data_IF_021490180080
#
_entry.id   IF_021490180080
#
_cell.length_a   1.000
_cell.length_b   1.000
_cell.length_c   1.000
_cell.angle_alpha   90.00
_cell.angle_beta   90.00
_cell.angle_gamma   90.00
#
_symmetry.space_group_name_H-M   'P 1'
#
loop_
_entity.id
_entity.type
_entity.pdbx_description
1 polymer ?
#
# COMPACT_ATOMS: atom_id res chain seq x y z
N UNK A 1 -31.62 -39.91 48.10
CA UNK A 1 -29.90 -39.60 48.14
C UNK A 1 -29.69 -38.10 47.28
N UNK A 2 -29.90 -36.97 48.20
CA UNK A 2 -29.08 -36.07 47.34
C UNK A 2 -27.63 -35.50 47.35
N UNK A 3 -27.53 -35.39 46.04
CA UNK A 3 -25.97 -35.75 45.67
C UNK A 3 -25.82 -33.43 45.38
N UNK A 4 -25.87 -32.73 46.03
CA UNK A 4 -25.48 -31.58 45.54
C UNK A 4 -23.98 -31.78 44.94
N UNK A 5 -24.10 -31.23 43.46
CA UNK A 5 -22.48 -30.52 43.08
C UNK A 5 -22.50 -29.55 42.80
N UNK A 6 -21.75 -28.99 43.08
CA UNK A 6 -21.01 -27.31 43.29
C UNK A 6 -21.32 -26.72 41.77
N UNK A 7 -22.03 -25.64 41.77
CA UNK A 7 -21.50 -25.04 40.08
C UNK A 7 -20.04 -24.44 40.46
N UNK A 8 -19.07 -24.55 39.89
CA UNK A 8 -18.01 -23.74 39.74
C UNK A 8 -17.99 -23.21 38.75
N UNK A 9 -17.82 -21.55 38.92
CA UNK A 9 -17.93 -20.77 38.22
C UNK A 9 -17.17 -20.84 37.60
N UNK A 10 -16.24 -20.96 36.28
CA UNK A 10 -16.03 -20.20 35.39
C UNK A 10 -15.47 -18.89 35.15
N UNK A 11 -14.36 -18.34 35.90
CA UNK A 11 -14.26 -16.35 35.75
C UNK A 11 -13.18 -17.08 34.84
N UNK A 12 -13.96 -16.13 34.32
CA UNK A 12 -12.94 -15.50 32.91
C UNK A 12 -12.18 -14.80 33.23
N UNK A 13 -10.57 -15.01 33.30
CA UNK A 13 -9.46 -14.25 33.81
C UNK A 13 -9.39 -12.86 32.62
N UNK A 14 -10.01 -11.88 32.94
CA UNK A 14 -9.48 -11.08 31.41
C UNK A 14 -7.98 -10.66 31.91
N UNK A 15 -7.29 -11.30 31.00
CA UNK A 15 -5.66 -10.69 31.10
C UNK A 15 -6.09 -9.53 30.03
N UNK A 16 -5.77 -8.60 31.39
CA UNK A 16 -5.39 -6.74 30.51
C UNK A 16 -4.59 -7.03 29.68
N UNK A 17 -4.64 -7.20 28.57
CA UNK A 17 -3.71 -7.08 27.14
C UNK A 17 -3.40 -5.45 27.55
N UNK A 18 -2.18 -5.49 27.70
CA UNK A 18 -0.90 -4.60 28.12
C UNK A 18 -0.62 -4.15 27.04
N UNK A 19 -1.42 -3.10 26.65
CA UNK A 19 -0.49 -2.33 25.85
C UNK A 19 0.77 -2.13 26.17
N UNK A 20 2.03 -2.41 24.37
CA UNK A 20 3.37 -2.24 25.03
C UNK A 20 3.79 -0.87 25.55
N UNK A 21 4.20 -0.70 26.74
CA UNK A 21 4.62 0.22 27.65
C UNK A 21 5.38 0.87 26.31
N UNK A 22 5.75 2.30 26.48
CA UNK A 22 6.50 2.68 25.09
C UNK A 22 8.20 2.67 25.96
N UNK A 23 8.78 1.84 25.01
CA UNK A 23 10.36 1.70 25.34
C UNK A 23 10.91 2.92 26.01
N UNK A 24 11.88 3.26 26.77
CA UNK A 24 12.43 4.33 27.56
C UNK A 24 13.61 4.42 26.52
N UNK A 25 13.69 4.73 25.54
CA UNK A 25 14.55 5.79 24.73
C UNK A 25 14.30 6.91 25.00
N UNK A 26 15.12 7.63 24.75
CA UNK A 26 14.99 9.24 24.44
C UNK A 26 14.25 9.76 23.26
N UNK A 27 12.96 10.58 23.93
CA UNK A 27 12.43 11.31 22.89
C UNK A 27 12.85 11.89 22.07
N UNK A 28 12.51 12.27 20.70
CA UNK A 28 13.15 13.14 19.61
C UNK A 28 11.91 13.34 18.72
N UNK A 29 12.16 14.74 18.58
CA UNK A 29 11.07 14.98 17.32
C UNK A 29 11.59 14.81 16.19
N UNK A 30 10.86 14.56 15.27
CA UNK A 30 11.07 13.35 14.13
C UNK A 30 9.88 14.14 12.94
N UNK A 31 10.94 14.05 11.65
CA UNK A 31 9.77 14.89 10.57
C UNK A 31 8.65 13.87 9.87
N UNK A 32 7.84 14.33 9.44
CA UNK A 32 6.41 12.69 8.78
C UNK A 32 7.26 13.24 7.56
N UNK A 33 6.82 11.96 6.29
CA UNK A 33 6.63 11.85 5.19
C UNK A 33 5.93 13.27 4.85
N UNK A 34 5.29 13.48 4.64
CA UNK A 34 4.21 14.56 4.30
C UNK A 34 3.00 13.95 3.18
N UNK A 35 2.35 15.08 2.69
CA UNK A 35 1.21 14.51 1.56
C UNK A 35 1.57 14.90 0.28
N UNK A 36 0.84 13.86 -0.56
CA UNK A 36 0.42 12.70 -0.59
C UNK A 36 1.38 11.33 -0.13
N UNK A 37 2.33 11.88 0.49
CA UNK A 37 3.85 11.58 0.66
C UNK A 37 4.59 12.39 0.62
N UNK A 38 4.50 13.75 -0.23
CA UNK A 38 4.78 15.35 -0.28
C UNK A 38 4.38 16.43 -1.41
N UNK A 39 4.11 16.40 -2.12
CA UNK A 39 2.98 17.52 -3.16
C UNK A 39 1.58 17.50 -3.10
N UNK A 40 0.87 18.28 -2.41
CA UNK A 40 -0.40 18.32 -2.60
C UNK A 40 -0.36 19.49 -4.09
N UNK A 41 -1.06 19.08 -4.69
CA UNK A 41 -1.28 20.45 -5.86
C UNK A 41 -1.67 21.23 -6.01
N UNK A 42 -2.52 21.73 -4.89
CA UNK A 42 -3.27 22.96 -4.35
C UNK A 42 -3.68 23.21 -2.95
N UNK A 43 -2.67 22.73 -2.25
CA UNK A 43 -2.80 23.52 -0.34
C UNK A 43 -1.88 24.21 -0.60
N UNK A 44 -1.94 25.66 -0.25
CA UNK A 44 -1.70 26.95 0.69
C UNK A 44 -0.74 26.40 1.46
N UNK A 45 0.54 26.67 1.37
CA UNK A 45 1.11 25.89 2.89
C UNK A 45 0.88 26.49 4.26
N UNK A 46 0.15 25.56 4.95
CA UNK A 46 -0.43 26.21 6.53
C UNK A 46 0.48 26.79 7.44
N UNK A 47 -0.42 27.08 7.92
CA UNK A 47 0.64 28.00 9.48
C UNK A 47 1.82 26.91 9.96
N UNK A 48 3.12 27.70 10.37
CA UNK A 48 4.35 26.68 11.13
C UNK A 48 3.72 26.84 12.53
N UNK A 49 3.57 25.84 13.54
CA UNK A 49 2.93 25.55 14.52
C UNK A 49 4.09 25.15 15.55
N UNK A 50 5.45 24.57 14.92
CA UNK A 50 6.09 23.89 15.40
C UNK A 50 6.79 25.32 16.66
N UNK A 51 6.87 26.50 16.62
CA UNK A 51 8.06 27.39 16.90
C UNK A 51 9.55 26.88 16.32
N UNK A 52 10.15 27.13 17.59
CA UNK A 52 11.44 26.24 17.60
C UNK A 52 11.96 25.30 17.49
N UNK A 53 11.04 24.56 17.84
CA UNK A 53 11.07 22.56 17.31
C UNK A 53 11.60 21.91 15.90
N UNK A 54 12.78 21.83 16.36
CA UNK A 54 13.07 20.93 14.79
C UNK A 54 13.67 19.69 15.10
N UNK A 55 13.99 18.84 13.98
CA UNK A 55 14.49 17.20 14.21
C UNK A 55 15.37 17.15 14.59
N UNK A 56 15.58 15.75 15.49
CA UNK A 56 16.43 15.58 16.38
C UNK A 56 16.48 16.07 17.96
N UNK A 57 15.45 17.59 18.03
CA UNK A 57 15.85 17.94 19.66
C UNK A 57 14.93 17.48 20.31
N UNK A 58 15.40 17.24 21.52
CA UNK A 58 14.33 16.30 23.10
C UNK A 58 13.18 16.51 22.89
N UNK A 59 12.42 15.39 23.33
CA UNK A 59 10.53 16.10 23.71
C UNK A 59 10.48 15.04 25.10
N UNK A 60 9.15 15.77 25.56
CA UNK A 60 8.49 15.24 26.36
C UNK A 60 7.33 14.49 26.94
N UNK A 61 6.78 14.19 25.65
CA UNK A 61 5.31 13.91 25.29
C UNK A 61 5.47 12.75 23.82
N UNK A 62 5.26 11.86 23.96
CA UNK A 62 5.81 11.05 23.17
C UNK A 62 4.12 11.16 22.18
N UNK A 63 4.66 11.04 20.61
CA UNK A 63 2.97 11.42 20.28
C UNK A 63 2.72 12.81 19.96
N UNK A 64 2.87 13.79 20.51
CA UNK A 64 3.11 14.89 20.32
C UNK A 64 3.71 15.60 18.95
N UNK A 65 2.55 16.01 18.61
CA UNK A 65 2.79 16.71 16.93
C UNK A 65 2.82 18.61 16.31
N UNK A 66 3.26 18.68 16.04
CA UNK A 66 3.22 20.33 14.98
C UNK A 66 3.58 20.03 13.74
N UNK A 67 2.90 20.85 12.99
CA UNK A 67 2.89 21.25 11.88
C UNK A 67 3.91 22.10 11.49
N UNK A 68 4.65 22.02 10.11
CA UNK A 68 5.86 22.40 9.59
C UNK A 68 5.49 24.07 9.10
N UNK A 69 4.53 23.76 8.66
CA UNK A 69 3.56 24.77 7.71
C UNK A 69 4.31 25.12 6.21
N UNK A 70 4.98 23.87 5.67
CA UNK A 70 5.61 23.70 4.40
C UNK A 70 4.19 23.18 3.51
N UNK A 71 5.00 23.40 1.89
CA UNK A 71 4.23 22.67 1.35
C UNK A 71 3.74 21.05 1.16
N UNK A 72 5.35 20.72 1.71
CA UNK A 72 5.23 19.77 2.21
C UNK A 72 4.43 18.66 2.55
N UNK A 73 3.04 19.71 3.47
CA UNK A 73 2.63 19.10 4.76
C UNK A 73 3.23 18.58 5.88
N UNK A 74 5.07 18.44 6.03
CA UNK A 74 5.59 17.64 6.52
C UNK A 74 5.20 18.29 8.39
N UNK A 75 5.30 17.18 9.48
CA UNK A 75 4.85 17.40 11.07
C UNK A 75 5.88 16.90 11.26
N UNK A 76 6.21 17.56 12.76
CA UNK A 76 7.16 16.97 13.93
C UNK A 76 6.48 16.43 14.59
N UNK A 77 7.22 15.14 14.95
CA UNK A 77 6.22 13.84 15.92
C UNK A 77 7.30 13.99 16.73
N UNK A 78 7.04 13.72 18.05
CA UNK A 78 7.95 13.52 19.54
C UNK A 78 7.71 11.87 19.34
N UNK A 79 8.46 11.55 19.30
CA UNK A 79 9.24 9.37 19.30
C UNK A 79 9.98 8.97 19.68
N UNK A 80 9.87 7.80 20.12
CA UNK A 80 11.04 7.13 20.40
C UNK A 80 12.07 6.67 19.17
N UNK A 81 11.69 6.48 18.04
CA UNK A 81 12.08 6.10 16.87
C UNK A 81 11.90 7.08 15.37
N UNK A 82 12.37 7.01 14.21
CA UNK A 82 12.58 7.90 13.17
C UNK A 82 11.01 7.38 12.17
N UNK A 83 9.44 7.74 12.55
CA UNK A 83 8.28 7.43 12.33
C UNK A 83 8.69 6.87 10.26
N UNK A 84 9.39 7.38 10.17
CA UNK A 84 9.70 7.42 8.74
C UNK A 84 10.71 5.82 7.93
N UNK A 85 11.11 5.18 9.11
CA UNK A 85 11.52 4.43 8.69
C UNK A 85 10.50 3.13 9.82
N UNK A 86 9.73 3.15 10.19
CA UNK A 86 8.36 2.07 11.24
C UNK A 86 7.31 1.74 10.11
N UNK A 87 6.67 0.61 10.48
CA UNK A 87 6.07 0.26 9.34
C UNK A 87 4.90 0.92 9.29
N UNK A 88 4.16 1.27 8.17
CA UNK A 88 3.20 2.15 7.93
C UNK A 88 4.14 3.68 7.87
N UNK A 89 5.49 4.22 7.89
CA UNK A 89 6.00 4.74 7.63
C UNK A 89 6.85 5.39 6.24
N UNK A 90 7.62 5.84 5.23
CA UNK A 90 7.56 7.01 4.20
C UNK A 90 7.77 5.40 3.15
N UNK A 91 7.16 5.21 1.92
CA UNK A 91 7.45 4.20 1.03
C UNK A 91 8.96 4.32 0.56
N UNK A 92 9.62 3.25 0.63
CA UNK A 92 10.79 3.50 0.18
C UNK A 92 11.53 2.43 -0.87
N UNK A 93 11.67 2.90 -2.06
CA UNK A 93 11.34 1.48 -3.01
C UNK A 93 13.27 1.17 -3.39
N UNK A 94 14.39 1.51 -2.19
CA UNK A 94 15.98 0.88 -2.68
C UNK A 94 15.62 -0.77 -2.29
N UNK A 95 16.90 -1.45 -2.59
CA UNK A 95 16.99 -3.04 -2.64
C UNK A 95 17.45 -3.16 -0.97
N UNK A 96 17.84 -2.00 -0.68
CA UNK A 96 18.74 -2.48 1.21
C UNK A 96 17.42 -2.34 1.94
N UNK A 97 16.44 -1.94 1.90
CA UNK A 97 15.67 -2.15 2.76
C UNK A 97 14.10 -2.85 2.53
N UNK A 98 14.45 -3.70 1.74
CA UNK A 98 13.88 -5.01 1.00
C UNK A 98 14.22 -6.24 1.39
N UNK A 99 13.59 -7.11 1.71
CA UNK A 99 14.50 -8.64 1.88
C UNK A 99 13.51 -9.92 0.91
N UNK A 100 14.42 -10.64 0.29
CA UNK A 100 13.39 -11.82 -0.88
C UNK A 100 12.67 -11.14 -1.71
N UNK A 101 14.02 -10.65 -2.65
CA UNK A 101 13.62 -10.06 -3.86
C UNK A 101 14.29 -10.70 -4.71
N UNK A 102 12.94 -11.33 -6.01
CA UNK A 102 13.27 -12.52 -6.68
C UNK A 102 12.56 -11.07 -7.78
N UNK A 103 13.01 -11.70 -9.19
CA UNK A 103 12.85 -11.14 -10.26
C UNK A 103 11.50 -12.07 -10.91
N UNK A 104 10.55 -11.12 -11.89
CA UNK A 104 9.46 -11.93 -12.01
C UNK A 104 9.60 -12.91 -13.52
N UNK A 105 9.69 -14.19 -13.06
CA UNK A 105 9.92 -15.34 -14.60
C UNK A 105 8.71 -14.61 -15.49
N UNK A 106 8.93 -15.37 -17.32
CA UNK A 106 8.50 -15.24 -17.54
C UNK A 106 7.14 -15.73 -17.46
N UNK A 107 6.94 -17.20 -16.89
CA UNK A 107 6.12 -17.98 -16.46
C UNK A 107 5.12 -17.35 -15.76
N UNK A 108 5.59 -16.59 -14.65
CA UNK A 108 5.24 -15.82 -13.56
C UNK A 108 4.26 -14.74 -14.05
N UNK A 109 5.02 -13.80 -15.02
CA UNK A 109 4.55 -12.70 -15.61
C UNK A 109 3.30 -13.04 -16.66
N UNK A 110 3.18 -13.61 -17.40
CA UNK A 110 2.04 -14.36 -17.77
C UNK A 110 1.34 -14.87 -17.04
N UNK A 111 0.92 -15.40 -15.70
CA UNK A 111 0.03 -15.59 -14.84
C UNK A 111 -0.29 -14.18 -14.44
N UNK A 112 0.18 -13.62 -14.10
CA UNK A 112 -0.28 -11.73 -13.57
C UNK A 112 -1.02 -11.20 -14.84
N UNK A 113 -0.41 -11.16 -15.59
CA UNK A 113 -0.87 -10.92 -16.71
C UNK A 113 -2.35 -11.40 -16.89
N UNK A 114 -2.71 -12.58 -16.73
CA UNK A 114 -3.82 -13.37 -16.92
C UNK A 114 -4.97 -12.83 -15.91
N UNK A 115 -4.41 -12.86 -14.37
CA UNK A 115 -4.64 -11.97 -12.99
C UNK A 115 -5.34 -11.04 -13.60
N UNK A 116 -4.54 -10.02 -14.15
CA UNK A 116 -5.12 -8.77 -15.11
C UNK A 116 -6.08 -8.74 -15.67
N UNK A 117 -6.33 -9.32 -16.94
CA UNK A 117 -7.10 -9.49 -17.61
C UNK A 117 -8.23 -10.32 -17.43
N UNK A 118 -8.34 -10.82 -16.19
CA UNK A 118 -9.65 -11.76 -15.98
C UNK A 118 -10.01 -10.82 -14.65
N UNK A 119 -10.13 -9.74 -14.53
CA UNK A 119 -10.40 -8.10 -13.77
C UNK A 119 -11.81 -8.11 -14.24
N UNK A 120 -12.95 -8.09 -13.53
CA UNK A 120 -13.80 -7.01 -14.41
C UNK A 120 -13.74 -5.94 -14.07
N UNK A 121 -13.87 -5.19 -15.06
CA UNK A 121 -13.93 -3.79 -14.77
C UNK A 121 -15.42 -3.40 -15.13
N UNK A 122 -16.00 -2.32 -14.59
CA UNK A 122 -17.12 -1.76 -14.35
C UNK A 122 -17.61 -0.55 -13.45
N UNK A 123 -18.45 0.51 -14.52
CA UNK A 123 -18.63 1.66 -14.08
C UNK A 123 -19.64 1.73 -12.72
N UNK A 124 -19.73 2.34 -11.92
CA UNK A 124 -20.15 2.77 -10.57
C UNK A 124 -20.06 4.50 -10.16
N UNK A 125 -21.19 4.28 -8.93
CA UNK A 125 -21.26 6.03 -8.22
C UNK A 125 -21.67 5.70 -6.88
N UNK A 126 -20.65 6.28 -6.18
CA UNK A 126 -20.82 6.55 -4.52
C UNK A 126 -22.58 6.84 -4.41
N UNK A 127 -22.50 5.91 -2.98
CA UNK A 127 -24.12 6.08 -2.56
C UNK A 127 -24.20 7.28 -1.96
N UNK A 128 -23.31 8.02 -1.31
CA UNK A 128 -23.20 8.91 -0.97
C UNK A 128 -23.42 10.25 -1.88
N UNK A 129 -23.17 10.30 -3.36
CA UNK A 129 -22.95 10.72 -3.77
C UNK A 129 -23.72 10.74 -5.68
N UNK A 130 -25.27 10.22 -4.73
CA UNK A 130 -26.18 10.10 -5.88
C UNK A 130 -26.05 11.17 -7.34
N UNK A 131 -25.54 12.45 -7.38
CA UNK A 131 -25.63 13.72 -8.17
C UNK A 131 -24.11 13.10 -9.09
N UNK A 132 -22.81 12.78 -8.30
CA UNK A 132 -21.75 12.30 -8.37
C UNK A 132 -21.13 11.86 -9.97
N UNK A 133 -19.80 12.17 -10.10
CA UNK A 133 -19.70 11.60 -11.28
C UNK A 133 -19.23 9.99 -11.40
N UNK A 134 -19.73 9.32 -12.53
CA UNK A 134 -19.47 7.72 -13.13
C UNK A 134 -17.97 7.33 -12.95
N UNK A 135 -17.80 6.53 -12.49
CA UNK A 135 -15.69 6.66 -11.91
C UNK A 135 -16.09 4.64 -12.68
N UNK A 136 -15.20 4.62 -13.43
CA UNK A 136 -14.39 3.12 -13.76
C UNK A 136 -13.75 2.60 -12.89
N UNK A 137 -13.47 1.45 -12.61
CA UNK A 137 -13.13 0.68 -11.80
C UNK A 137 -12.65 -0.94 -12.15
N UNK A 138 -13.02 -1.89 -10.61
CA UNK A 138 -13.22 -2.83 -10.25
C UNK A 138 -13.73 -2.83 -8.93
N UNK A 139 -14.31 -3.95 -8.58
CA UNK A 139 -15.05 -4.09 -7.32
C UNK A 139 -14.15 -5.50 -6.12
N UNK A 140 -13.91 -4.61 -5.33
CA UNK A 140 -13.41 -5.73 -4.46
C UNK A 140 -14.58 -6.53 -3.82
N UNK A 141 -13.95 -8.05 -4.18
CA UNK A 141 -14.82 -9.40 -3.49
C UNK A 141 -14.16 -10.44 -3.47
N UNK A 142 -14.22 -11.48 -3.00
CA UNK A 142 -13.60 -13.00 -2.59
C UNK A 142 -13.11 -13.43 -3.31
N UNK A 143 -13.25 -13.24 -5.03
CA UNK A 143 -12.12 -13.43 -6.03
C UNK A 143 -11.33 -12.34 -6.30
N UNK A 144 -11.08 -11.32 -5.63
CA UNK A 144 -10.45 -10.63 -6.22
C UNK A 144 -8.41 -10.60 -5.56
N UNK A 145 -7.89 -11.10 -6.87
CA UNK A 145 -6.35 -10.85 -6.33
C UNK A 145 -5.83 -10.04 -4.90
N UNK A 146 -5.57 -10.91 -3.84
CA UNK A 146 -5.39 -10.23 -2.64
C UNK A 146 -3.90 -8.86 -2.85
N UNK A 147 -2.85 -9.44 -3.86
CA UNK A 147 -2.16 -8.06 -4.19
C UNK A 147 -2.98 -6.71 -4.85
N UNK A 148 -4.16 -7.07 -5.01
CA UNK A 148 -4.67 -5.37 -5.31
C UNK A 148 -5.41 -4.98 -4.26
N UNK A 149 -5.40 -5.51 -2.90
CA UNK A 149 -6.18 -5.15 -2.12
C UNK A 149 -5.42 -5.03 -0.83
N UNK A 150 -5.55 -3.99 -0.15
CA UNK A 150 -4.72 -3.27 1.25
C UNK A 150 -5.50 -3.82 2.52
N UNK A 151 -4.46 -3.83 3.07
CA UNK A 151 -5.03 -5.08 4.43
C UNK A 151 -6.14 -4.32 5.39
N UNK A 152 -6.91 -3.22 4.79
CA UNK A 152 -7.70 -2.86 5.33
C UNK A 152 -9.23 -3.08 4.52
N UNK A 153 -9.21 -4.24 3.07
CA UNK A 153 -9.92 -5.23 2.40
C UNK A 153 -10.91 -4.08 1.89
N UNK A 154 -10.79 -2.84 2.04
CA UNK A 154 -11.83 -2.27 1.82
C UNK A 154 -11.00 -1.13 0.18
N UNK A 155 -9.96 -1.08 0.04
CA UNK A 155 -9.02 0.08 -0.87
C UNK A 155 -8.12 -0.93 -1.54
N UNK A 156 -7.93 -0.27 -2.70
CA UNK A 156 -7.12 -0.69 -3.69
C UNK A 156 -5.80 -0.41 -3.45
N UNK A 157 -4.78 -1.37 -3.37
CA UNK A 157 -3.51 -1.02 -3.56
C UNK A 157 -3.10 -0.49 -5.17
N UNK A 158 -3.04 0.80 -5.09
CA UNK A 158 -2.84 1.23 -6.28
C UNK A 158 -1.32 0.88 -6.76
N UNK A 159 -0.52 0.41 -5.78
CA UNK A 159 1.17 0.31 -6.61
C UNK A 159 1.12 -1.05 -7.05
N UNK A 160 0.11 -2.19 -6.25
CA UNK A 160 0.14 -3.33 -6.43
C UNK A 160 -0.69 -3.81 -8.13
N UNK A 161 -1.69 -2.39 -7.93
CA UNK A 161 -2.26 -2.61 -9.36
C UNK A 161 -1.59 -2.62 -10.48
N UNK A 162 -0.74 -1.15 -10.46
CA UNK A 162 -0.02 -0.99 -11.60
C UNK A 162 1.01 -1.60 -12.03
N UNK A 163 1.72 -2.01 -10.84
CA UNK A 163 2.86 -3.31 -10.97
C UNK A 163 2.11 -4.43 -12.33
N UNK A 164 0.72 -4.68 -11.62
CA UNK A 164 0.44 -5.90 -12.32
C UNK A 164 -0.16 -5.04 -13.45
N UNK A 165 -0.41 -4.28 -14.14
CA UNK A 165 -0.52 -3.36 -15.44
C UNK A 165 0.58 -3.39 -16.21
N UNK A 166 1.91 -3.30 -15.69
CA UNK A 166 3.49 -3.23 -16.31
C UNK A 166 3.65 -5.06 -16.39
N UNK A 167 3.08 -5.58 -15.62
CA UNK A 167 3.37 -7.15 -15.95
C UNK A 167 2.79 -7.50 -17.06
N UNK A 168 1.25 -7.19 -17.20
CA UNK A 168 0.25 -7.68 -18.37
C UNK A 168 0.77 -6.80 -19.25
N UNK A 169 0.62 -5.53 -19.89
CA UNK A 169 1.52 -4.88 -20.95
C UNK A 169 3.03 -5.43 -21.49
N UNK A 170 4.19 -6.24 -20.35
CA UNK A 170 5.32 -6.86 -20.87
C UNK A 170 5.05 -7.63 -21.78
N UNK A 171 3.73 -8.69 -20.90
CA UNK A 171 3.48 -10.05 -21.73
C UNK A 171 2.79 -9.91 -22.77
N UNK A 172 1.83 -8.88 -22.90
CA UNK A 172 1.73 -8.58 -24.12
C UNK A 172 2.94 -8.23 -25.27
N UNK A 173 3.23 -7.41 -24.84
CA UNK A 173 4.56 -6.94 -25.76
C UNK A 173 5.40 -8.55 -26.53
N UNK A 174 5.42 -9.64 -25.53
CA UNK A 174 5.77 -10.61 -25.49
C UNK A 174 5.09 -11.57 -26.86
N UNK A 175 3.79 -11.60 -26.64
CA UNK A 175 2.59 -12.16 -27.38
C UNK A 175 2.71 -11.64 -28.52
N UNK A 176 3.35 -9.92 -29.16
CA UNK A 176 2.89 -9.36 -30.19
C UNK A 176 4.04 -9.96 -30.75
N UNK A 177 5.18 -9.97 -30.38
CA UNK A 177 6.88 -10.45 -30.85
C UNK A 177 6.63 -11.78 -31.51
N UNK A 178 6.49 -12.63 -30.78
CA UNK A 178 6.11 -13.67 -30.85
C UNK A 178 5.34 -14.25 -32.23
N UNK A 179 4.03 -13.35 -32.16
CA UNK A 179 3.23 -13.41 -33.34
C UNK A 179 3.63 -12.87 -34.44
N UNK A 180 4.57 -11.64 -34.61
CA UNK A 180 4.96 -11.02 -35.79
C UNK A 180 6.25 -12.09 -36.20
N UNK A 181 7.10 -12.91 -35.39
CA UNK A 181 7.51 -13.51 -35.86
C UNK A 181 7.01 -14.71 -36.54
N UNK A 182 6.36 -15.44 -35.98
CA UNK A 182 5.44 -16.54 -36.74
C UNK A 182 4.91 -15.82 -38.21
N UNK A 183 4.13 -14.87 -38.45
CA UNK A 183 3.84 -14.55 -39.09
C UNK A 183 4.77 -13.81 -40.32
N UNK A 184 6.50 -13.63 -40.13
CA UNK A 184 6.96 -13.23 -41.26
C UNK A 184 7.42 -14.77 -41.48
N UNK A 185 7.60 -16.19 -40.63
CA UNK A 185 7.99 -17.01 -41.22
C UNK A 185 7.14 -17.57 -41.94
N UNK A 186 5.71 -17.36 -41.98
CA UNK A 186 4.72 -18.16 -42.51
C UNK A 186 4.67 -17.08 -44.17
N UNK A 187 4.94 -15.88 -44.13
CA UNK A 187 4.75 -15.24 -45.34
C UNK A 187 6.24 -15.51 -45.93
N UNK A 188 7.28 -15.83 -45.71
CA UNK A 188 8.86 -16.69 -46.13
C UNK A 188 8.31 -18.06 -46.86
N UNK A 189 7.84 -18.55 -46.03
CA UNK A 189 7.23 -20.53 -46.69
C UNK A 189 6.60 -20.12 -47.72
N UNK A 190 5.02 -19.22 -47.41
CA UNK A 190 4.61 -19.12 -49.11
C UNK A 190 4.73 -18.19 -50.20
N UNK A 191 6.00 -16.83 -49.73
CA UNK A 191 6.42 -17.11 -50.92
C UNK A 191 8.01 -17.19 -51.20
N UNK A 192 8.88 -18.40 -51.24
CA UNK A 192 10.01 -18.55 -51.36
C UNK A 192 10.62 -17.79 -52.51
N UNK A 193 12.15 -17.35 -52.08
CA UNK A 193 13.02 -16.75 -52.70
C UNK A 193 13.39 -17.48 -54.01
N UNK A 194 13.12 -17.08 -55.30
CA UNK A 194 13.17 -17.47 -56.16
C UNK A 194 15.10 -17.86 -56.29
#
# INVERSE_FOLDING_TARGET
MCISLLFTACQVNHSQQTQPSPSTGELKWYTTCGAPVCGAPNSTPGANTCGDKQEGMACSQAGASCDLGNDCQQKLVCASSDPKLQPGGCPISKAEFKHKIETVTPAARARLAQKLQNLPLVTWQYRFEPQGPQRLGFMINKHTPQELVKPDGNSVDLYGYLSLAVAALQEQQSQIQTLENRIQTLEKQLNPPK
#
